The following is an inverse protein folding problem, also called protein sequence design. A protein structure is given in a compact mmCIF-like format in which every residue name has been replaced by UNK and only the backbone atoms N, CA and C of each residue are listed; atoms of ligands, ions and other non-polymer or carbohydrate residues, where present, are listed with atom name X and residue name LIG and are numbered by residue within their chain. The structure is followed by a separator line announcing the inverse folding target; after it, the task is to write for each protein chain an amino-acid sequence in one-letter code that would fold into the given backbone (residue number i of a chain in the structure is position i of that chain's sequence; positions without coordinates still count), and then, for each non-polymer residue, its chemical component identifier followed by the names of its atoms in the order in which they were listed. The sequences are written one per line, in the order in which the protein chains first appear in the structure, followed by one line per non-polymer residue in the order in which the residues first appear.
data_IF_532028922623
#
_entry.id   IF_532028922623
#
_cell.length_a   1.000
_cell.length_b   1.000
_cell.length_c   1.000
_cell.angle_alpha   90.00
_cell.angle_beta   90.00
_cell.angle_gamma   90.00
#
_symmetry.space_group_name_H-M   'P 1'
#
loop_
_entity.id
_entity.type
_entity.pdbx_description
1 polymer ?
#
# COMPACT_ATOMS: atom_id res chain seq x y z
N UNK A 1 -20.28 -8.88 -3.49
CA UNK A 1 -19.63 -10.12 -3.26
C UNK A 1 -18.21 -10.79 -3.19
N UNK A 2 -18.23 -10.07 -4.86
CA UNK A 2 -17.05 -9.80 -5.70
C UNK A 2 -15.90 -9.09 -4.96
N UNK A 3 -16.70 -7.52 -5.01
CA UNK A 3 -16.04 -6.80 -4.36
C UNK A 3 -15.35 -6.68 -2.88
N UNK A 4 -16.24 -7.66 -1.76
CA UNK A 4 -15.88 -7.66 -0.77
C UNK A 4 -14.77 -8.78 -0.45
N UNK A 5 -14.22 -9.90 -1.16
CA UNK A 5 -13.60 -10.85 -1.89
C UNK A 5 -12.17 -10.46 -2.33
N UNK A 6 -12.47 -9.07 -2.75
CA UNK A 6 -11.41 -8.09 -3.41
C UNK A 6 -10.73 -7.31 -2.31
N UNK A 7 -12.11 -6.98 -1.59
CA UNK A 7 -11.36 -6.09 0.01
C UNK A 7 -10.90 -6.91 0.60
N UNK A 8 -11.39 -8.11 0.97
CA UNK A 8 -10.59 -8.83 2.03
C UNK A 8 -8.95 -9.39 1.41
N UNK A 9 -8.82 -9.83 0.19
CA UNK A 9 -7.73 -9.45 -0.50
C UNK A 9 -6.44 -8.72 -0.13
N UNK A 10 -7.48 -7.40 -0.64
CA UNK A 10 -6.17 -6.14 0.16
C UNK A 10 -5.77 -5.82 0.83
N UNK A 11 -6.58 -6.39 2.08
CA UNK A 11 -6.41 -6.13 3.48
C UNK A 11 -5.44 -7.18 3.70
N UNK A 12 -5.57 -8.95 3.13
CA UNK A 12 -4.90 -9.29 3.39
C UNK A 12 -2.93 -9.18 3.16
N UNK A 13 -3.51 -8.13 1.80
CA UNK A 13 -2.10 -8.09 0.85
C UNK A 13 -1.38 -6.66 1.52
N UNK A 14 -1.90 -6.20 2.38
CA UNK A 14 -1.33 -4.78 2.91
C UNK A 14 -1.11 -5.69 4.47
N UNK A 15 -2.00 -6.13 5.06
CA UNK A 15 -1.69 -6.51 6.18
C UNK A 15 0.03 -7.90 6.73
N UNK A 16 -0.17 -8.21 5.26
CA UNK A 16 1.29 -9.21 4.95
C UNK A 16 2.60 -8.43 4.36
N UNK A 17 2.49 -7.43 4.05
CA UNK A 17 3.48 -6.20 3.52
C UNK A 17 3.89 -5.16 4.96
N UNK A 18 2.64 -5.13 5.76
CA UNK A 18 2.65 -4.27 6.98
C UNK A 18 3.95 -4.86 8.09
N UNK A 19 3.47 -6.52 8.15
CA UNK A 19 4.21 -7.46 8.52
C UNK A 19 5.50 -7.89 8.20
N UNK A 20 6.15 -7.19 6.70
CA UNK A 20 7.58 -7.16 6.06
C UNK A 20 8.26 -6.40 6.73
N UNK A 21 7.49 -5.03 6.75
CA UNK A 21 8.02 -3.54 6.76
C UNK A 21 8.45 -3.74 8.81
N UNK A 22 7.66 -4.35 9.05
CA UNK A 22 7.63 -3.95 10.69
C UNK A 22 7.38 -5.76 11.09
N UNK A 23 8.42 -6.35 11.33
CA UNK A 23 8.76 -7.10 11.57
C UNK A 23 8.59 -7.80 12.96
N UNK A 24 8.76 -6.53 14.03
CA UNK A 24 8.23 -6.57 15.44
C UNK A 24 6.94 -6.54 15.67
N UNK A 25 5.83 -6.56 15.40
CA UNK A 25 4.46 -5.33 15.51
C UNK A 25 3.87 -6.49 15.10
N UNK A 26 3.79 -8.40 14.55
CA UNK A 26 3.49 -8.83 14.19
C UNK A 26 2.64 -8.86 16.08
N UNK A 27 0.85 -9.31 16.18
CA UNK A 27 0.51 -9.92 17.39
C UNK A 27 1.07 -11.03 17.83
N UNK A 28 1.73 -11.65 18.80
CA UNK A 28 1.99 -12.63 19.52
C UNK A 28 0.91 -13.70 19.13
N UNK A 29 1.53 -14.67 17.41
CA UNK A 29 0.15 -15.30 18.11
C UNK A 29 -0.67 -15.73 18.67
N UNK A 30 -1.58 -16.16 18.83
CA UNK A 30 -2.44 -17.21 20.10
C UNK A 30 -2.27 -18.35 19.95
N UNK A 31 -0.79 -18.31 21.02
CA UNK A 31 -0.34 -20.02 21.05
C UNK A 31 -1.62 -20.44 21.30
N UNK A 32 -1.83 -21.59 20.92
CA UNK A 32 -2.45 -22.61 21.05
C UNK A 32 -1.82 -22.79 22.77
N UNK A 33 -2.61 -22.43 24.18
CA UNK A 33 -2.78 -22.31 25.41
C UNK A 33 -1.17 -22.94 25.80
N UNK A 34 -0.07 -21.98 26.14
CA UNK A 34 1.20 -22.40 26.64
C UNK A 34 1.40 -23.80 26.94
N UNK A 35 1.83 -25.12 26.46
CA UNK A 35 1.86 -26.16 27.07
C UNK A 35 2.06 -26.03 28.60
N UNK A 36 1.52 -27.05 29.35
CA UNK A 36 1.22 -26.63 30.51
C UNK A 36 2.45 -27.45 31.45
N UNK A 37 3.82 -26.64 31.65
CA UNK A 37 4.90 -27.14 32.25
C UNK A 37 4.87 -26.95 33.56
N UNK A 38 3.85 -28.29 34.39
CA UNK A 38 4.81 -28.83 35.39
C UNK A 38 5.81 -29.65 35.71
N UNK A 39 6.83 -28.96 36.29
CA UNK A 39 8.05 -29.66 36.45
C UNK A 39 7.70 -31.32 37.25
N UNK A 40 8.59 -31.91 36.61
CA UNK A 40 7.79 -33.31 37.43
C UNK A 40 8.38 -33.59 38.65
N UNK A 41 9.21 -33.01 39.30
CA UNK A 41 9.80 -33.32 40.14
C UNK A 41 9.98 -32.24 41.16
N UNK A 42 8.44 -31.36 41.08
CA UNK A 42 8.20 -30.26 42.35
C UNK A 42 9.39 -29.11 42.57
N UNK A 43 10.34 -28.66 41.42
CA UNK A 43 11.78 -27.85 42.11
C UNK A 43 10.95 -26.72 41.50
N UNK A 44 11.06 -25.65 41.74
CA UNK A 44 11.00 -24.42 41.40
C UNK A 44 11.84 -24.24 40.27
N UNK A 45 11.79 -23.64 39.14
CA UNK A 45 11.58 -23.25 37.97
C UNK A 45 12.75 -21.71 38.32
N UNK A 46 13.65 -21.73 37.81
CA UNK A 46 14.96 -20.87 37.93
C UNK A 46 14.73 -19.81 36.95
N UNK A 47 14.64 -18.76 37.59
CA UNK A 47 14.84 -17.66 36.25
C UNK A 47 15.65 -17.38 34.87
N UNK A 48 15.23 -17.28 33.79
CA UNK A 48 16.20 -17.54 32.66
C UNK A 48 17.05 -16.53 32.89
N UNK A 49 18.34 -16.96 32.56
CA UNK A 49 19.81 -15.51 32.86
C UNK A 49 19.23 -14.33 31.71
N UNK A 50 19.00 -13.26 32.01
CA UNK A 50 19.24 -12.15 31.45
C UNK A 50 20.53 -12.17 30.47
N UNK A 51 20.10 -12.45 29.12
CA UNK A 51 21.19 -12.22 28.40
C UNK A 51 21.46 -11.04 28.05
N UNK A 52 22.73 -10.50 27.86
CA UNK A 52 23.76 -9.58 27.92
C UNK A 52 22.50 -8.53 26.75
N UNK A 53 22.44 -7.44 26.74
CA UNK A 53 21.81 -6.55 25.98
C UNK A 53 22.99 -5.90 24.92
N UNK A 54 23.33 -6.54 23.69
CA UNK A 54 23.75 -6.12 23.39
C UNK A 54 23.55 -4.82 22.78
N UNK A 55 24.57 -3.72 22.30
CA UNK A 55 24.67 -2.81 22.04
C UNK A 55 23.71 -1.92 20.76
N UNK A 56 23.07 -0.64 21.18
CA UNK A 56 21.73 -0.63 20.29
C UNK A 56 22.51 -0.25 18.77
N UNK A 57 21.68 -0.59 17.72
CA UNK A 57 22.26 -0.57 16.53
C UNK A 57 22.78 1.24 16.31
N UNK A 58 23.53 2.34 15.72
CA UNK A 58 23.65 3.20 15.55
C UNK A 58 22.32 3.22 14.21
N UNK A 59 22.11 4.11 14.58
CA UNK A 59 20.63 5.04 13.97
C UNK A 59 21.22 5.58 12.48
N UNK A 60 21.37 4.98 11.30
CA UNK A 60 21.86 5.35 10.13
C UNK A 60 20.69 7.06 9.74
N UNK A 61 21.19 7.71 9.41
CA UNK A 61 20.13 8.87 8.81
C UNK A 61 18.93 8.45 7.90
N UNK A 62 17.76 8.89 7.84
CA UNK A 62 16.48 8.57 7.66
C UNK A 62 16.56 9.20 6.35
N UNK A 63 16.88 7.82 5.50
CA UNK A 63 15.84 8.15 3.91
C UNK A 63 14.76 8.49 3.27
N UNK A 64 14.00 8.35 4.11
CA UNK A 64 12.47 8.54 4.51
C UNK A 64 12.14 10.20 3.11
N UNK A 65 12.39 11.12 3.71
CA UNK A 65 11.96 12.16 2.71
C UNK A 65 11.94 11.60 1.10
N UNK A 66 12.76 11.11 0.26
CA UNK A 66 12.92 10.52 -0.97
C UNK A 66 11.53 9.87 -1.33
N UNK A 67 11.64 8.96 -0.14
CA UNK A 67 10.68 7.84 -0.72
C UNK A 67 9.14 8.77 -0.86
N UNK A 68 9.05 9.55 0.47
CA UNK A 68 7.35 10.39 0.60
C UNK A 68 7.27 10.91 -1.35
N UNK A 69 8.76 12.10 -1.78
CA UNK A 69 8.15 12.91 -2.91
C UNK A 69 7.63 11.69 -4.04
N UNK A 70 8.66 10.58 -4.06
CA UNK A 70 8.18 9.20 -5.24
C UNK A 70 6.90 9.04 -5.14
N UNK A 71 6.44 8.89 -3.92
CA UNK A 71 4.83 8.14 -3.72
C UNK A 71 3.82 9.47 -4.09
N UNK A 72 4.14 10.40 -3.63
CA UNK A 72 3.25 11.67 -4.13
C UNK A 72 3.32 11.63 -5.57
N UNK A 73 4.56 11.68 -6.13
CA UNK A 73 4.14 12.40 -7.82
C UNK A 73 3.78 10.91 -8.03
N UNK A 74 3.66 9.64 -8.00
CA UNK A 74 2.94 8.62 -8.14
C UNK A 74 1.40 8.90 -7.74
N UNK A 75 0.58 8.94 -6.67
CA UNK A 75 -0.68 9.36 -6.85
C UNK A 75 -1.02 10.50 -7.45
N UNK A 76 0.40 11.43 -7.42
CA UNK A 76 -0.95 12.36 -8.77
C UNK A 76 -1.07 11.88 -10.03
N UNK A 77 -0.04 10.87 -11.07
CA UNK A 77 0.00 9.65 -11.78
C UNK A 77 -1.39 9.12 -11.93
N UNK A 78 -1.64 8.42 -10.43
CA UNK A 78 -2.80 7.50 -10.43
C UNK A 78 -4.32 8.19 -10.92
N UNK A 79 -4.16 9.49 -9.73
CA UNK A 79 -5.33 10.30 -9.70
C UNK A 79 -5.45 11.06 -11.36
N UNK A 80 -4.44 11.41 -11.98
CA UNK A 80 -4.81 11.80 -13.30
C UNK A 80 -5.40 10.58 -14.49
N UNK A 81 -4.58 9.57 -14.21
CA UNK A 81 -4.94 8.44 -14.96
C UNK A 81 -5.72 7.93 -14.96
N UNK A 82 -6.71 7.62 -13.28
CA UNK A 82 -8.20 7.52 -12.99
C UNK A 82 -8.79 8.59 -13.62
N UNK A 83 -9.00 9.75 -13.44
CA UNK A 83 -9.83 10.96 -13.70
C UNK A 83 -9.95 10.69 -15.37
N UNK A 84 -9.22 10.22 -16.19
CA UNK A 84 -8.97 10.18 -17.83
C UNK A 84 -9.63 8.75 -18.23
N UNK A 85 -9.38 7.71 -17.26
CA UNK A 85 -9.61 6.20 -17.32
C UNK A 85 -11.65 6.61 -16.94
N UNK A 86 -12.21 6.77 -15.86
CA UNK A 86 -13.19 7.37 -15.72
C UNK A 86 -14.42 7.83 -16.82
N UNK A 87 -13.90 9.39 -17.15
CA UNK A 87 -14.49 9.92 -18.29
C UNK A 87 -13.97 9.59 -19.73
N UNK A 88 -13.01 8.59 -19.97
CA UNK A 88 -13.26 7.78 -21.41
C UNK A 88 -14.88 6.36 -21.02
N UNK A 89 -14.37 6.27 -20.21
CA UNK A 89 -15.44 5.09 -19.62
C UNK A 89 -17.16 5.56 -19.37
N UNK A 90 -17.37 6.74 -19.24
CA UNK A 90 -18.30 7.68 -19.23
C UNK A 90 -19.09 7.75 -20.63
N UNK A 91 -17.76 7.81 -21.54
CA UNK A 91 -18.49 8.50 -22.90
C UNK A 91 -19.06 7.01 -23.44
N UNK A 92 -18.85 5.92 -23.11
CA UNK A 92 -19.36 4.61 -23.43
C UNK A 92 -20.73 3.98 -22.88
N UNK A 93 -21.27 3.44 -23.54
CA UNK A 93 -22.84 2.63 -23.00
C UNK A 93 -22.19 1.45 -21.55
N UNK A 94 -21.33 1.07 -21.47
CA UNK A 94 -20.24 0.63 -20.77
C UNK A 94 -20.84 1.13 -19.00
N UNK A 95 -20.91 2.23 -18.79
CA UNK A 95 -21.13 2.67 -17.43
C UNK A 95 -22.60 3.09 -17.24
N UNK A 96 -23.19 2.94 -16.70
CA UNK A 96 -24.72 3.45 -15.98
C UNK A 96 -23.85 4.87 -15.15
N UNK A 97 -24.02 5.63 -15.13
CA UNK A 97 -23.96 7.23 -14.74
C UNK A 97 -25.05 6.94 -13.61
N UNK A 98 -24.85 7.22 -12.20
CA UNK A 98 -26.13 7.91 -11.63
C UNK A 98 -25.85 9.22 -10.84
N UNK A 99 -26.96 9.70 -10.65
CA UNK A 99 -27.02 10.76 -10.29
C UNK A 99 -26.14 11.47 -8.76
N UNK A 100 -25.10 12.24 -9.13
CA UNK A 100 -24.18 12.40 -8.12
C UNK A 100 -23.57 14.16 -8.40
N UNK A 101 -22.38 14.30 -6.78
CA UNK A 101 -22.33 14.86 -7.05
C UNK A 101 -20.50 15.39 -7.90
N UNK A 102 -20.72 14.35 -8.93
CA UNK A 102 -20.08 14.76 -10.25
C UNK A 102 -18.95 15.95 -10.14
N UNK A 103 -19.13 17.51 -10.28
CA UNK A 103 -18.81 18.59 -10.14
C UNK A 103 -17.38 18.45 -9.27
N UNK A 104 -18.28 18.19 -7.77
CA UNK A 104 -17.70 18.19 -6.64
C UNK A 104 -16.14 17.09 -6.37
N UNK A 105 -16.59 16.27 -7.44
CA UNK A 105 -15.98 14.85 -7.49
C UNK A 105 -14.60 15.72 -7.87
N UNK A 106 -14.88 15.65 -9.35
CA UNK A 106 -13.76 16.41 -10.11
C UNK A 106 -13.08 17.54 -9.95
N UNK A 107 -13.51 18.46 -9.11
CA UNK A 107 -12.79 19.42 -7.95
C UNK A 107 -12.17 19.05 -7.08
N UNK A 108 -12.49 17.48 -6.34
CA UNK A 108 -11.86 17.40 -5.42
C UNK A 108 -10.44 16.10 -6.08
N UNK A 109 -10.39 15.72 -7.10
CA UNK A 109 -9.33 14.88 -7.86
C UNK A 109 -8.56 15.69 -8.52
N UNK A 110 -8.88 17.56 -8.46
CA UNK A 110 -7.75 18.29 -9.46
C UNK A 110 -7.11 18.55 -8.10
N UNK A 111 -7.81 18.91 -6.87
CA UNK A 111 -7.25 19.52 -5.49
C UNK A 111 -6.29 18.50 -5.18
N UNK A 112 -6.85 17.45 -5.83
CA UNK A 112 -5.75 16.34 -4.60
C UNK A 112 -4.61 15.65 -5.80
N UNK A 113 -4.34 15.85 -7.07
CA UNK A 113 -3.48 16.08 -8.01
C UNK A 113 -2.56 17.14 -7.63
N UNK A 114 -3.35 18.34 -7.62
CA UNK A 114 -2.42 19.45 -7.28
C UNK A 114 -1.46 19.46 -6.06
N UNK A 115 -2.21 19.36 -5.07
CA UNK A 115 -1.14 19.26 -3.61
C UNK A 115 -0.32 17.74 -3.57
N UNK A 116 -0.86 16.64 -4.45
CA UNK A 116 0.07 15.69 -4.53
C UNK A 116 1.39 15.97 -5.26
N UNK A 117 0.99 16.61 -6.24
CA UNK A 117 2.40 17.44 -7.47
C UNK A 117 3.14 18.26 -6.41
N UNK A 118 2.53 19.28 -5.96
CA UNK A 118 3.24 20.29 -5.56
C UNK A 118 4.22 19.42 -4.02
N UNK A 119 3.64 18.76 -3.48
CA UNK A 119 3.99 17.94 -2.26
C UNK A 119 5.63 17.46 -2.74
N UNK A 120 5.77 16.53 -3.95
CA UNK A 120 6.39 15.90 -4.80
C UNK A 120 7.09 17.05 -4.95
N UNK A 121 6.98 18.23 -5.59
CA UNK A 121 8.19 18.93 -6.05
C UNK A 121 8.47 19.77 -4.87
N UNK A 122 7.94 19.83 -3.65
CA UNK A 122 8.47 21.01 -2.66
C UNK A 122 9.89 19.46 -2.02
N UNK A 123 9.33 17.81 -1.76
CA UNK A 123 10.44 17.06 -1.56
C UNK A 123 11.21 16.78 -2.47
N UNK A 124 11.56 17.38 -3.73
CA UNK A 124 12.16 17.17 -4.06
C UNK A 124 13.52 17.95 -4.14
N UNK A 125 14.70 16.94 -3.75
CA UNK A 125 15.93 17.38 -3.62
C UNK A 125 16.95 17.39 -5.04
N UNK A 126 17.28 18.67 -5.59
CA UNK A 126 17.98 18.35 -6.57
C UNK A 126 18.73 17.94 -7.58
N UNK A 127 18.93 16.64 -7.19
CA UNK A 127 20.03 15.36 -7.61
C UNK A 127 19.82 14.23 -7.28
N UNK A 128 18.22 13.61 -6.95
CA UNK A 128 17.77 12.46 -6.11
C UNK A 128 16.77 11.90 -7.50
N UNK A 129 17.17 10.77 -7.95
CA UNK A 129 16.60 10.28 -8.80
C UNK A 129 14.99 9.55 -8.48
N UNK A 130 14.04 9.83 -8.68
CA UNK A 130 12.93 9.23 -8.65
C UNK A 130 12.89 7.77 -8.61
N UNK A 131 12.37 7.27 -7.45
CA UNK A 131 11.96 5.92 -7.07
C UNK A 131 10.97 4.90 -7.92
N UNK A 132 11.06 4.52 -9.07
CA UNK A 132 9.96 3.87 -10.24
C UNK A 132 9.28 2.85 -9.37
N UNK A 133 9.48 1.85 -8.24
CA UNK A 133 8.30 1.25 -7.31
C UNK A 133 7.58 1.81 -6.34
N UNK A 134 8.55 3.36 -5.93
CA UNK A 134 7.51 3.98 -4.81
C UNK A 134 6.42 4.92 -5.58
N UNK A 135 6.53 5.28 -7.13
CA UNK A 135 5.44 5.97 -8.01
C UNK A 135 4.61 4.56 -8.17
N UNK A 136 5.41 3.36 -8.81
CA UNK A 136 4.05 2.76 -9.07
C UNK A 136 3.35 2.18 -7.70
N UNK A 137 3.70 2.06 -6.38
CA UNK A 137 3.37 2.07 -4.86
C UNK A 137 1.39 3.55 -5.34
N UNK A 138 2.33 4.49 -5.18
CA UNK A 138 1.43 5.70 -5.16
C UNK A 138 0.86 6.04 -5.91
N UNK A 139 0.77 5.53 -7.23
CA UNK A 139 -0.15 5.57 -8.61
C UNK A 139 -1.28 4.45 -8.10
N UNK A 140 -0.96 2.96 -8.14
CA UNK A 140 -1.99 1.93 -7.53
C UNK A 140 -2.93 2.10 -6.63
N UNK A 141 -2.36 2.54 -5.32
CA UNK A 141 -3.03 3.14 -4.14
C UNK A 141 -4.19 3.99 -4.25
N UNK A 142 -3.89 5.20 -5.37
CA UNK A 142 -4.64 6.19 -5.80
C UNK A 142 -5.82 5.57 -6.98
N UNK A 143 -5.53 4.61 -7.14
CA UNK A 143 -6.38 4.01 -8.38
C UNK A 143 -7.30 3.09 -7.64
N UNK A 144 -6.73 2.09 -7.22
CA UNK A 144 -7.57 1.12 -5.74
C UNK A 144 -8.66 1.80 -5.48
N UNK A 145 -8.36 2.92 -4.42
CA UNK A 145 -8.73 3.89 -3.47
C UNK A 145 -10.09 4.84 -4.64
N UNK A 146 -9.78 5.11 -5.52
CA UNK A 146 -10.42 6.04 -6.12
C UNK A 146 -12.04 4.96 -6.71
N UNK A 147 -11.34 4.33 -7.34
CA UNK A 147 -12.32 3.18 -8.00
C UNK A 147 -13.56 2.88 -6.91
N UNK A 148 -13.26 2.25 -5.34
CA UNK A 148 -13.79 2.11 -4.51
C UNK A 148 -14.26 3.26 -4.12
N UNK A 149 -14.59 4.21 -3.94
CA UNK A 149 -14.68 5.56 -3.06
C UNK A 149 -15.99 5.98 -4.32
N UNK A 150 -15.72 5.98 -5.78
CA UNK A 150 -16.94 6.44 -6.65
C UNK A 150 -17.66 5.32 -6.71
N UNK A 151 -17.60 4.32 -6.60
CA UNK A 151 -18.16 3.02 -7.20
C UNK A 151 -18.77 2.52 -5.68
N UNK A 152 -18.37 2.56 -4.76
CA UNK A 152 -18.96 1.75 -3.28
C UNK A 152 -19.49 2.90 -2.12
N UNK A 153 -18.78 3.87 -2.04
CA UNK A 153 -19.02 5.58 -0.96
C UNK A 153 -19.82 6.41 -1.73
N UNK A 154 -19.46 6.42 -3.05
CA UNK A 154 -20.37 7.92 -3.62
C UNK A 154 -21.48 7.30 -4.74
N UNK A 155 -21.23 5.98 -4.94
CA UNK A 155 -22.45 5.50 -6.09
C UNK A 155 -22.61 6.04 -7.25
N UNK A 156 -21.61 6.91 -7.73
CA UNK A 156 -21.45 7.99 -9.06
C UNK A 156 -21.40 6.90 -10.42
N UNK A 157 -21.10 5.35 -10.29
CA UNK A 157 -21.45 4.59 -11.22
C UNK A 157 -21.45 3.64 -10.94
N UNK A 158 -21.75 2.94 -12.10
CA UNK A 158 -22.48 0.99 -12.03
C UNK A 158 -21.74 0.46 -13.46
N UNK A 159 -20.99 -0.61 -13.87
CA UNK A 159 -20.86 -1.19 -14.84
C UNK A 159 -21.90 -2.15 -15.12
N UNK A 160 -22.98 -1.58 -16.51
CA UNK A 160 -23.50 -2.22 -17.30
C UNK A 160 -23.54 -3.67 -17.92
N UNK A 161 -24.22 -4.72 -17.33
CA UNK A 161 -23.85 -5.93 -17.92
C UNK A 161 -22.78 -6.57 -16.75
N UNK A 162 -23.03 -8.30 -16.69
CA UNK A 162 -22.07 -8.52 -15.54
C UNK A 162 -20.07 -7.97 -16.00
N UNK A 163 -20.08 -7.25 -16.34
CA UNK A 163 -18.93 -7.20 -16.71
C UNK A 163 -17.65 -7.10 -15.53
N UNK A 164 -17.50 -8.25 -15.00
CA UNK A 164 -16.75 -8.57 -13.50
C UNK A 164 -15.45 -8.42 -14.08
N UNK A 165 -14.93 -8.88 -15.30
CA UNK A 165 -13.60 -8.30 -16.19
C UNK A 165 -13.14 -7.01 -15.85
N UNK A 166 -14.69 -6.16 -16.30
CA UNK A 166 -14.23 -4.89 -16.11
C UNK A 166 -14.01 -4.09 -14.84
N UNK A 167 -14.68 -4.81 -14.24
CA UNK A 167 -15.05 -4.36 -12.33
C UNK A 167 -13.36 -4.75 -11.48
N UNK A 168 -12.98 -6.00 -12.02
CA UNK A 168 -11.52 -6.79 -11.53
C UNK A 168 -10.56 -5.90 -12.18
N UNK A 169 -10.54 -5.31 -13.71
CA UNK A 169 -9.44 -4.38 -13.91
C UNK A 169 -9.59 -3.01 -13.41
N UNK A 170 -10.95 -2.49 -12.98
CA UNK A 170 -10.84 -0.85 -12.34
C UNK A 170 -10.53 -1.20 -11.23
N UNK A 171 -10.91 -1.81 -9.80
CA UNK A 171 -10.73 -2.33 -8.84
C UNK A 171 -9.20 -2.69 -8.43
N UNK A 172 -8.80 -4.14 -9.05
CA UNK A 172 -7.80 -5.14 -9.24
C UNK A 172 -6.62 -4.19 -10.10
N UNK A 173 -6.84 -3.48 -11.26
CA UNK A 173 -5.30 -2.63 -11.39
C UNK A 173 -4.57 -2.03 -10.70
N UNK A 174 -5.04 -1.23 -9.64
CA UNK A 174 -3.99 -0.68 -8.65
C UNK A 174 -3.06 -1.54 -7.82
N UNK A 175 -4.01 -2.91 -7.65
CA UNK A 175 -3.63 -3.55 -6.56
C UNK A 175 -1.98 -4.32 -7.68
N UNK A 176 -2.12 -4.54 -9.09
CA UNK A 176 -1.57 -5.06 -9.88
C UNK A 176 -0.39 -3.98 -9.79
N UNK A 177 -0.49 -3.06 -9.68
CA UNK A 177 0.60 -2.10 -9.67
C UNK A 177 1.50 -1.96 -8.22
N UNK A 178 0.83 -2.30 -7.29
CA UNK A 178 1.27 -2.50 -5.89
C UNK A 178 1.99 -3.78 -5.55
N UNK A 179 1.48 -4.92 -6.40
CA UNK A 179 2.33 -6.33 -6.37
C UNK A 179 3.74 -6.31 -7.32
N UNK A 180 3.68 -5.34 -8.38
CA UNK A 180 4.78 -5.24 -9.10
C UNK A 180 5.28 -4.50 -8.82
N UNK A 181 5.58 -3.49 -7.87
CA UNK A 181 6.48 -2.62 -6.91
C UNK A 181 6.58 -3.88 -5.74
N UNK A 182 6.52 -4.39 -5.41
CA UNK A 182 6.60 -5.05 -3.77
C UNK A 182 7.95 -5.87 -3.86
N UNK A 183 8.35 -6.36 -4.72
CA UNK A 183 9.80 -6.73 -5.13
C UNK A 183 10.94 -6.30 -5.10
N UNK A 184 10.69 -4.70 -5.40
CA UNK A 184 11.75 -4.11 -5.45
C UNK A 184 12.00 -3.20 -4.14
N UNK A 185 11.03 -3.02 -3.43
CA UNK A 185 11.24 -2.28 -2.28
C UNK A 185 11.55 -3.49 -1.36
N UNK A 186 11.61 -4.50 -1.39
CA UNK A 186 12.82 -5.82 -0.85
C UNK A 186 14.02 -5.87 -0.84
N UNK A 187 14.57 -5.50 -2.26
CA UNK A 187 15.54 -6.23 -2.43
C UNK A 187 16.89 -5.35 -1.98
N UNK A 188 16.69 -4.02 -1.13
CA UNK A 188 18.07 -3.33 -0.51
C UNK A 188 18.47 -3.62 0.11
N UNK A 189 19.00 -4.39 0.62
CA UNK A 189 19.28 -5.06 1.81
C UNK A 189 20.55 -6.74 1.52
N UNK A 190 21.12 -6.77 0.41
CA UNK A 190 22.36 -7.60 0.84
C UNK A 190 23.35 -6.95 0.20
N UNK A 191 23.94 -6.08 0.78
CA UNK A 191 25.50 -5.61 0.34
C UNK A 191 26.39 -7.02 0.91
N UNK A 192 27.14 -7.43 -0.11
CA UNK A 192 27.64 -8.70 0.55
C UNK A 192 29.12 -7.63 1.50
N UNK A 193 28.96 -8.15 2.76
CA UNK A 193 30.06 -7.31 3.79
C UNK A 193 31.31 -7.85 2.86
N UNK A 194 32.18 -6.89 2.45
CA UNK A 194 32.91 -7.80 1.71
C UNK A 194 34.10 -8.54 2.80
N UNK A 195 34.00 -9.54 3.00
CA UNK A 195 35.41 -10.02 4.16
C UNK A 195 36.72 -10.08 3.49
N UNK A 196 37.16 -8.44 3.81
CA UNK A 196 38.69 -8.54 3.53
C UNK A 196 39.14 -9.63 5.12
N UNK A 197 39.78 -11.16 4.25
CA UNK A 197 40.68 -11.11 5.03
C UNK A 197 42.03 -10.75 4.84
#
# INVERSE_FOLDING_TARGET
MACCAALAVVLGALRAVWFRLFPGRRPPEPGFAPPARRSADGLPLSPPAATASAPPPRQQPTRRPRLVGSLLLGVTFGVAAYAVAISLARATPLVRTLEGAWLARDIALVVLAALALTGSLALRTSTSPTSRPAVLVGAGAAWTELGLVDMHLLGLFEFRVAALPLDLLLHGGGLVLLLAAAPHLTSTRTSPRASTA
#
